data_IF_016563265372
#
_entry.id   IF_016563265372
#
_cell.length_a   1.000
_cell.length_b   1.000
_cell.length_c   1.000
_cell.angle_alpha   90.00
_cell.angle_beta   90.00
_cell.angle_gamma   90.00
#
_symmetry.space_group_name_H-M   'P 1'
#
loop_
_entity.id
_entity.type
_entity.pdbx_description
1 polymer ?
#
# COMPACT_ATOMS: atom_id res chain seq x y z
N UNK A 1 7.86 4.28 -0.86
CA UNK A 1 8.38 3.28 -1.78
C UNK A 1 8.29 1.99 -0.41
N UNK A 2 7.53 0.77 -0.45
CA UNK A 2 7.48 -0.22 0.93
C UNK A 2 8.33 -1.12 -0.02
N UNK A 3 9.38 -1.86 0.27
CA UNK A 3 10.30 -3.41 -0.49
C UNK A 3 9.74 -4.38 0.72
N UNK A 4 10.00 -5.28 -0.57
CA UNK A 4 9.68 -6.90 0.71
C UNK A 4 10.87 -7.12 1.07
N UNK A 5 11.12 -7.77 2.44
CA UNK A 5 11.99 -8.72 2.64
C UNK A 5 12.86 -9.01 2.20
N UNK A 6 14.32 -8.85 2.19
CA UNK A 6 15.22 -9.20 1.12
C UNK A 6 14.97 -8.92 -0.32
N UNK A 7 14.02 -8.07 -0.45
CA UNK A 7 13.95 -7.87 -2.07
C UNK A 7 13.16 -9.21 -2.97
N UNK A 8 12.46 -9.56 -1.93
CA UNK A 8 11.82 -11.30 -2.93
C UNK A 8 11.46 -10.91 -3.67
N UNK A 9 11.01 -11.33 -4.94
CA UNK A 9 10.00 -11.52 -5.98
C UNK A 9 8.92 -11.74 -5.77
N UNK A 10 8.30 -11.29 -4.52
CA UNK A 10 7.04 -11.98 -4.46
C UNK A 10 5.57 -11.83 -5.67
N UNK A 11 6.02 -10.23 -5.82
CA UNK A 11 5.00 -9.15 -6.46
C UNK A 11 4.43 -9.89 -7.84
N UNK A 12 4.90 -10.58 -8.10
CA UNK A 12 5.07 -11.47 -9.28
C UNK A 12 3.79 -12.01 -10.07
N UNK A 13 2.76 -12.55 -9.21
CA UNK A 13 1.99 -13.12 -9.59
C UNK A 13 0.75 -12.39 -9.90
N UNK A 14 -0.12 -12.05 -10.52
CA UNK A 14 -1.31 -11.37 -10.51
C UNK A 14 -2.23 -11.48 -9.32
N UNK A 15 -2.25 -13.00 -8.88
CA UNK A 15 -2.97 -13.51 -7.56
C UNK A 15 -2.74 -12.63 -6.66
N UNK A 16 -1.62 -12.55 -5.86
CA UNK A 16 -0.95 -11.94 -5.19
C UNK A 16 -0.95 -10.23 -5.38
N UNK A 17 -0.74 -9.64 -6.37
CA UNK A 17 -0.86 -8.10 -6.84
C UNK A 17 -2.06 -7.62 -6.21
N UNK A 18 -3.43 -8.65 -6.75
CA UNK A 18 -4.99 -8.08 -7.03
C UNK A 18 -5.24 -8.57 -5.66
N UNK A 19 -5.02 -9.44 -4.69
CA UNK A 19 -5.09 -9.41 -3.11
C UNK A 19 -4.43 -8.73 -2.50
N UNK A 20 -3.08 -8.24 -2.92
CA UNK A 20 -2.37 -7.13 -2.15
C UNK A 20 -3.51 -5.69 -2.30
N UNK A 21 -3.99 -5.49 -3.13
CA UNK A 21 -4.59 -4.31 -3.90
C UNK A 21 -6.12 -4.13 -2.87
N UNK A 22 -6.74 -5.29 -2.80
CA UNK A 22 -7.94 -5.28 -2.21
C UNK A 22 -7.59 -5.24 -0.81
N UNK A 23 -6.53 -5.61 -0.21
CA UNK A 23 -6.30 -5.23 1.40
C UNK A 23 -6.16 -3.97 1.26
N UNK A 24 -5.16 -3.43 0.49
CA UNK A 24 -4.97 -1.66 0.71
C UNK A 24 -6.26 -0.85 0.61
N UNK A 25 -7.41 -1.29 -0.34
CA UNK A 25 -8.36 -0.91 -0.09
C UNK A 25 -9.19 -1.03 0.88
N UNK A 26 -9.23 -2.25 1.74
CA UNK A 26 -10.05 -2.52 2.91
C UNK A 26 -9.15 -1.70 4.45
N UNK A 27 -8.06 -1.35 4.57
CA UNK A 27 -7.33 -0.70 5.07
C UNK A 27 -7.58 0.44 4.85
N UNK A 28 -7.85 1.51 3.85
CA UNK A 28 -8.00 2.95 3.27
C UNK A 28 -9.29 3.33 3.76
N UNK A 29 -10.24 2.07 3.96
CA UNK A 29 -11.70 2.42 4.01
C UNK A 29 -12.02 2.14 6.04
N UNK A 30 -11.20 1.51 6.49
CA UNK A 30 -11.27 1.46 7.89
C UNK A 30 -10.92 2.46 8.12
N UNK A 31 -9.77 3.34 7.73
CA UNK A 31 -8.44 4.12 8.27
C UNK A 31 -8.61 5.58 7.66
N UNK A 32 -9.95 5.48 7.14
CA UNK A 32 -10.07 6.82 6.49
C UNK A 32 -8.75 7.47 5.12
N UNK A 33 -8.29 6.40 5.30
CA UNK A 33 -7.43 7.43 3.51
C UNK A 33 -7.75 6.75 2.40
N UNK A 34 -7.46 7.64 1.30
CA UNK A 34 -8.17 7.58 -0.04
C UNK A 34 -6.50 7.09 -0.83
N UNK A 35 -7.13 5.85 -1.94
CA UNK A 35 -5.27 5.55 -2.41
C UNK A 35 -5.77 6.32 -3.89
N UNK A 36 -4.82 6.75 -4.01
CA UNK A 36 -4.74 7.64 -5.25
C UNK A 36 -4.27 6.52 -6.53
N UNK A 37 -2.60 6.37 -6.44
CA UNK A 37 -2.32 5.43 -6.86
C UNK A 37 -1.85 4.56 -6.43
N UNK A 38 -1.85 3.04 -6.81
CA UNK A 38 -0.88 1.70 -6.19
C UNK A 38 -0.39 1.13 -7.11
N UNK A 39 1.30 0.96 -7.37
CA UNK A 39 1.87 0.67 -8.27
C UNK A 39 2.95 -0.85 -7.71
N UNK A 40 2.19 -1.69 -7.90
CA UNK A 40 3.35 -2.58 -7.82
C UNK A 40 4.56 -3.17 -8.54
N UNK A 41 5.85 -3.44 -8.43
CA UNK A 41 6.67 -4.13 -8.84
C UNK A 41 7.30 -5.39 -8.51
N UNK A 42 8.34 -5.98 -8.81
CA UNK A 42 7.99 -7.74 -8.56
C UNK A 42 8.77 -7.64 -7.08
N UNK A 43 9.44 -6.87 -6.00
CA UNK A 43 10.20 -6.77 -5.06
C UNK A 43 9.79 -5.16 -3.99
N UNK A 44 9.06 -4.63 -4.86
CA UNK A 44 8.26 -3.40 -3.94
C UNK A 44 7.30 -2.50 -4.20
N UNK A 45 6.52 -1.75 -3.48
CA UNK A 45 5.42 -1.19 -3.81
C UNK A 45 5.53 0.42 -3.65
N UNK A 46 4.81 1.40 -4.68
CA UNK A 46 4.55 2.68 -4.33
C UNK A 46 3.32 2.88 -4.15
N UNK A 47 2.97 3.40 -3.13
CA UNK A 47 1.00 3.98 -3.09
C UNK A 47 1.58 5.43 -2.81
N UNK A 48 0.68 5.87 -3.40
CA UNK A 48 0.47 7.37 -3.48
C UNK A 48 -1.26 7.58 -2.61
N UNK A 49 -1.12 7.92 -1.40
CA UNK A 49 -2.87 8.34 -0.47
C UNK A 49 -3.13 9.27 0.06
N UNK A 50 -4.41 9.71 -0.11
CA UNK A 50 -4.71 11.44 0.46
C UNK A 50 -5.00 10.81 2.02
N UNK A 51 -4.77 11.85 2.93
CA UNK A 51 -4.88 11.01 4.57
C UNK A 51 -5.42 12.34 5.33
N UNK A 52 -6.12 12.34 6.42
CA UNK A 52 -6.01 13.51 7.44
C UNK A 52 -4.90 13.67 7.99
N UNK A 53 -4.66 14.91 8.05
CA UNK A 53 -3.46 15.63 8.46
C UNK A 53 -3.68 14.98 10.29
N UNK A 54 -4.69 14.81 11.02
CA UNK A 54 -4.79 14.35 12.20
C UNK A 54 -4.22 13.12 12.58
N UNK A 55 -3.92 12.19 11.19
CA UNK A 55 -3.48 10.97 11.62
C UNK A 55 -1.54 10.65 11.57
N UNK A 56 -1.28 12.38 10.71
CA UNK A 56 0.13 12.49 10.41
C UNK A 56 0.27 13.00 12.14
N UNK A 57 -0.24 14.40 12.64
CA UNK A 57 0.07 14.93 13.87
C UNK A 57 0.75 14.53 14.90
N UNK A 58 -0.16 12.83 15.32
CA UNK A 58 0.16 11.85 16.36
C UNK A 58 1.33 11.41 16.04
N UNK A 59 2.51 11.93 15.77
CA UNK A 59 3.81 11.33 16.06
C UNK A 59 4.85 12.38 17.03
N UNK A 60 4.64 12.11 18.30
CA UNK A 60 5.30 13.15 18.71
C UNK A 60 6.20 12.34 19.99
#
# INVERSE_FOLDING_TARGET
>A
MTVMKYRRKILTQKSYIKYFVNLVDEIGARYEFEIDELGCDSDHVHILLFVSPCYIHHQK
#
